data_IF_955232004792
#
_entry.id   IF_955232004792
#
_cell.length_a   1.000
_cell.length_b   1.000
_cell.length_c   1.000
_cell.angle_alpha   90.00
_cell.angle_beta   90.00
_cell.angle_gamma   90.00
#
_symmetry.space_group_name_H-M   'P 1'
#
loop_
_entity.id
_entity.type
_entity.pdbx_description
1 polymer ?
#
# COMPACT_ATOMS: atom_id res chain seq x y z
N UNK A 1 16.81 -12.85 -0.04
CA UNK A 1 16.34 -13.04 1.31
C UNK A 1 15.02 -13.63 0.85
N UNK A 2 14.14 -13.38 0.62
CA UNK A 2 12.82 -13.68 0.04
C UNK A 2 12.35 -14.39 -1.34
N UNK A 3 13.44 -14.59 -2.42
CA UNK A 3 13.43 -14.99 -3.70
C UNK A 3 12.62 -13.84 -4.35
N UNK A 4 12.21 -12.82 -3.74
CA UNK A 4 12.18 -11.20 -4.65
C UNK A 4 13.28 -10.68 -5.31
N UNK A 5 12.77 -10.49 -7.32
CA UNK A 5 13.89 -9.60 -7.54
C UNK A 5 12.95 -8.32 -8.00
N UNK A 6 14.05 -6.60 -8.14
CA UNK A 6 13.70 -6.10 -8.56
C UNK A 6 14.19 -5.45 -10.19
N UNK A 7 13.44 -4.90 -10.76
CA UNK A 7 13.41 -5.02 -12.54
C UNK A 7 13.04 -3.42 -12.48
N UNK A 8 13.26 -2.81 -13.66
CA UNK A 8 13.36 -1.55 -13.70
C UNK A 8 11.77 -1.31 -14.13
N UNK A 9 10.85 -0.24 -13.80
CA UNK A 9 10.14 0.86 -14.73
C UNK A 9 10.52 2.03 -15.03
N UNK A 10 9.58 2.53 -16.41
CA UNK A 10 10.26 3.78 -16.51
C UNK A 10 8.62 4.83 -16.16
N UNK A 11 8.02 4.68 -15.55
CA UNK A 11 7.13 4.90 -14.33
C UNK A 11 6.09 4.12 -14.21
N UNK A 12 4.53 4.73 -13.67
CA UNK A 12 3.46 4.17 -13.69
C UNK A 12 2.92 2.94 -14.37
N UNK A 13 2.71 1.76 -14.51
CA UNK A 13 2.19 0.69 -15.28
C UNK A 13 0.49 0.35 -15.00
N UNK A 14 0.34 -0.58 -15.75
CA UNK A 14 -1.33 -0.69 -15.18
C UNK A 14 -1.42 -1.79 -13.84
N UNK A 15 -2.19 -1.68 -13.07
CA UNK A 15 -2.26 -2.27 -11.80
C UNK A 15 -2.05 -4.05 -12.30
N UNK A 16 -2.19 -4.45 -13.50
CA UNK A 16 -2.56 -5.77 -13.71
C UNK A 16 -0.86 -5.97 -13.70
N UNK A 17 -0.43 -5.40 -14.42
CA UNK A 17 1.07 -5.27 -15.29
C UNK A 17 1.91 -5.22 -14.20
N UNK A 18 1.92 -4.64 -13.25
CA UNK A 18 2.46 -4.49 -11.46
C UNK A 18 2.62 -5.89 -10.62
N UNK A 19 0.67 -6.21 -10.68
CA UNK A 19 0.70 -7.32 -9.58
C UNK A 19 0.89 -8.71 -10.68
N UNK A 20 0.92 -8.63 -11.95
CA UNK A 20 1.33 -9.67 -12.14
C UNK A 20 3.02 -10.24 -11.92
N UNK A 21 3.97 -8.89 -12.26
CA UNK A 21 5.46 -9.12 -11.55
C UNK A 21 5.61 -9.57 -9.97
N UNK A 22 4.32 -8.66 -9.44
CA UNK A 22 4.73 -9.48 -8.03
C UNK A 22 4.19 -10.81 -7.66
N UNK A 23 3.61 -11.70 -8.99
CA UNK A 23 3.10 -12.96 -8.57
C UNK A 23 4.48 -13.81 -8.54
N UNK A 24 5.30 -13.76 -9.92
CA UNK A 24 6.54 -13.60 -10.11
C UNK A 24 7.82 -13.20 -9.37
N UNK A 25 7.66 -12.80 -8.33
CA UNK A 25 8.61 -12.58 -7.42
C UNK A 25 9.38 -11.46 -7.86
N UNK A 26 8.69 -10.47 -8.74
CA UNK A 26 9.53 -9.47 -9.22
C UNK A 26 8.89 -8.02 -8.63
N UNK A 27 9.19 -7.41 -8.27
CA UNK A 27 8.98 -5.57 -7.99
C UNK A 27 9.35 -4.70 -9.23
N UNK A 28 8.49 -3.96 -9.31
CA UNK A 28 8.81 -2.99 -10.47
C UNK A 28 8.93 -2.27 -9.77
N UNK A 29 10.47 -1.46 -10.05
CA UNK A 29 11.07 0.00 -9.07
C UNK A 29 11.32 1.12 -10.13
N UNK A 30 11.01 2.23 -10.33
CA UNK A 30 11.76 3.86 -10.47
C UNK A 30 12.83 3.82 -10.16
N UNK A 31 13.81 4.25 -11.14
CA UNK A 31 15.30 4.75 -10.53
C UNK A 31 15.07 5.92 -10.75
N UNK A 32 13.95 7.00 -11.41
CA UNK A 32 14.94 8.33 -11.28
C UNK A 32 14.31 9.23 -9.47
N UNK A 33 15.00 9.81 -9.13
CA UNK A 33 14.60 10.57 -8.06
C UNK A 33 13.92 11.92 -8.12
N UNK A 34 13.21 12.56 -7.32
CA UNK A 34 12.01 13.05 -6.76
C UNK A 34 12.91 14.65 -6.75
N UNK A 35 11.76 15.82 -7.95
CA UNK A 35 12.78 16.92 -7.79
C UNK A 35 13.14 17.75 -6.39
N UNK A 36 14.22 18.09 -6.32
CA UNK A 36 14.86 18.54 -5.23
C UNK A 36 14.28 19.91 -4.65
N UNK A 37 13.37 21.09 -5.40
CA UNK A 37 12.37 21.51 -4.84
C UNK A 37 11.31 20.91 -3.88
N UNK A 38 11.14 19.92 -3.31
CA UNK A 38 10.39 19.22 -3.24
C UNK A 38 10.75 17.89 -2.51
N UNK A 39 11.83 17.68 -1.58
CA UNK A 39 11.96 16.66 -0.78
C UNK A 39 11.67 15.09 -0.28
N UNK A 40 10.72 16.22 0.40
CA UNK A 40 10.06 15.88 1.76
C UNK A 40 8.80 15.33 0.96
N UNK A 41 8.43 15.07 0.00
CA UNK A 41 7.10 14.55 -0.90
C UNK A 41 7.10 14.60 -2.22
N UNK A 42 6.57 13.54 -3.22
CA UNK A 42 5.97 13.07 -4.62
C UNK A 42 4.91 12.30 -4.81
N UNK A 43 4.69 13.30 -5.82
CA UNK A 43 2.88 12.82 -5.88
C UNK A 43 3.38 11.23 -6.65
N UNK A 44 4.43 11.27 -7.27
CA UNK A 44 4.90 9.87 -8.20
C UNK A 44 6.19 8.98 -7.52
N UNK A 45 6.23 7.87 -7.35
CA UNK A 45 7.07 7.17 -6.84
C UNK A 45 8.31 7.61 -7.75
N UNK A 46 9.12 7.33 -6.59
CA UNK A 46 10.82 7.66 -7.00
C UNK A 46 11.72 6.37 -6.21
N UNK A 47 13.05 6.65 -6.46
CA UNK A 47 14.46 5.91 -6.31
C UNK A 47 14.21 5.79 -5.05
N UNK A 48 14.04 6.81 -3.80
CA UNK A 48 13.49 6.51 -2.34
C UNK A 48 12.57 5.75 -2.28
N UNK A 49 11.38 5.85 -2.65
CA UNK A 49 10.20 5.38 -2.29
C UNK A 49 10.86 3.33 -2.21
N UNK A 50 11.32 3.32 -3.16
CA UNK A 50 11.67 2.02 -4.09
C UNK A 50 12.55 1.10 -3.26
N UNK A 51 13.53 2.22 -2.70
CA UNK A 51 14.78 1.97 -1.79
C UNK A 51 14.24 2.00 0.17
N UNK A 52 14.03 2.93 -0.08
CA UNK A 52 13.53 3.11 1.71
C UNK A 52 11.83 2.35 2.10
N UNK A 53 11.38 2.80 1.17
CA UNK A 53 9.59 2.39 1.74
C UNK A 53 9.63 0.73 1.16
N UNK A 54 9.72 0.17 -0.40
CA UNK A 54 9.67 -0.90 -0.74
C UNK A 54 10.49 -1.99 -0.25
N UNK A 55 12.01 -2.11 -0.63
CA UNK A 55 13.14 -2.83 -0.84
C UNK A 55 13.42 -3.23 0.79
N UNK A 56 13.08 -3.25 1.82
CA UNK A 56 13.39 -3.22 3.10
C UNK A 56 12.17 -3.74 3.40
N UNK A 57 11.23 -3.52 3.01
CA UNK A 57 9.72 -4.42 3.46
C UNK A 57 9.98 -5.92 2.51
N UNK A 58 10.62 -5.94 1.67
CA UNK A 58 10.61 -7.57 0.86
C UNK A 58 11.66 -8.17 1.37
N UNK A 59 11.92 -8.01 2.37
CA UNK A 59 13.00 -9.06 3.55
C UNK A 59 12.40 -9.72 4.93
N UNK A 60 11.07 -8.77 4.82
CA UNK A 60 10.73 -9.49 5.70
C UNK A 60 9.31 -10.27 5.13
N UNK A 61 9.87 -11.79 5.43
CA UNK A 61 8.85 -13.20 4.81
C UNK A 61 7.57 -12.78 4.59
N UNK A 62 7.16 -12.41 5.70
CA UNK A 62 5.40 -11.99 5.74
C UNK A 62 4.87 -10.69 4.33
N UNK A 63 5.74 -9.99 4.38
CA UNK A 63 5.88 -8.60 3.55
C UNK A 63 5.59 -9.43 1.72
N UNK A 64 7.00 -10.02 1.89
CA UNK A 64 7.05 -10.60 0.12
C UNK A 64 6.00 -11.76 0.38
N UNK A 65 5.43 -12.19 1.28
CA UNK A 65 3.76 -13.53 1.10
C UNK A 65 2.69 -12.82 0.28
N UNK A 66 2.69 -10.97 1.26
CA UNK A 66 0.96 -10.57 1.03
C UNK A 66 1.69 -9.88 -0.67
N UNK A 67 2.80 -9.55 -0.81
CA UNK A 67 3.23 -9.10 -2.45
C UNK A 67 2.89 -9.74 -3.37
N UNK A 68 2.81 -11.18 -3.47
CA UNK A 68 3.17 -12.43 -3.81
C UNK A 68 1.70 -12.46 -4.37
N UNK A 69 0.75 -12.76 -2.89
CA UNK A 69 -0.74 -13.50 -3.05
C UNK A 69 -1.52 -12.56 -3.52
N UNK A 70 -1.12 -10.91 -3.99
CA UNK A 70 -2.09 -9.90 -4.22
C UNK A 70 -1.66 -10.00 -5.99
N UNK A 71 -0.58 -10.72 -5.89
CA UNK A 71 -0.11 -10.86 -7.65
C UNK A 71 -0.83 -12.33 -7.68
N UNK A 72 -0.72 -13.11 -7.12
CA UNK A 72 -2.03 -13.92 -7.91
C UNK A 72 -3.63 -14.11 -7.45
N UNK A 73 -4.16 -13.29 -6.93
CA UNK A 73 -5.23 -12.82 -6.75
C UNK A 73 -5.64 -11.70 -7.57
N UNK A 74 -4.42 -10.89 -7.95
CA UNK A 74 -4.55 -10.28 -9.48
C UNK A 74 -4.65 -10.91 -10.74
N UNK A 75 -3.98 -11.83 -11.12
CA UNK A 75 -3.87 -12.90 -11.93
C UNK A 75 -5.26 -13.85 -11.98
N UNK A 76 -6.29 -13.78 -11.17
CA UNK A 76 -7.14 -14.76 -11.35
C UNK A 76 -8.78 -14.17 -12.13
N UNK A 77 -8.17 -12.90 -11.77
CA UNK A 77 -9.43 -11.60 -12.09
C UNK A 77 -8.92 -10.97 -13.45
N UNK A 78 -10.22 -10.81 -14.63
CA UNK A 78 -10.04 -10.29 -15.67
C UNK A 78 -10.61 -8.36 -15.61
N UNK A 79 -11.68 -8.57 -14.71
CA UNK A 79 -12.41 -7.44 -15.34
C UNK A 79 -11.73 -6.19 -14.47
N UNK A 80 -11.61 -4.99 -15.10
CA UNK A 80 -10.97 -3.44 -14.36
C UNK A 80 -11.69 -3.26 -12.96
N UNK A 81 -13.06 -3.48 -12.83
CA UNK A 81 -14.23 -2.99 -11.86
C UNK A 81 -13.09 -4.09 -10.98
N UNK A 82 -12.97 -5.20 -10.99
CA UNK A 82 -12.03 -6.64 -10.14
C UNK A 82 -10.44 -5.47 -9.44
N UNK A 83 -10.05 -5.31 -10.43
CA UNK A 83 -8.36 -4.58 -11.05
C UNK A 83 -8.22 -3.83 -10.00
N UNK A 84 -9.34 -2.57 -10.23
CA UNK A 84 -9.43 -1.41 -9.71
C UNK A 84 -9.66 -1.38 -8.10
N UNK A 85 -10.19 -2.17 -7.65
CA UNK A 85 -10.98 -2.85 -6.49
C UNK A 85 -9.86 -3.45 -5.31
N UNK A 86 -9.41 -4.27 -6.16
CA UNK A 86 -7.74 -5.06 -5.20
C UNK A 86 -7.18 -3.75 -5.20
N UNK A 87 -6.78 -3.17 -5.90
CA UNK A 87 -5.57 -2.06 -6.43
C UNK A 87 -5.96 -1.32 -5.16
N UNK A 88 -7.02 -0.71 -4.91
CA UNK A 88 -7.54 0.50 -3.24
C UNK A 88 -6.95 -0.78 -1.99
N UNK A 89 -7.56 -1.89 -2.56
CA UNK A 89 -7.18 -2.64 -0.84
C UNK A 89 -5.44 -2.58 -1.23
N UNK A 90 -4.90 -2.81 -1.91
CA UNK A 90 -3.62 -2.90 -2.06
C UNK A 90 -2.93 -1.68 -1.58
N UNK A 91 -3.36 -0.36 -2.30
CA UNK A 91 -3.07 1.43 -1.18
C UNK A 91 -3.05 1.20 -0.27
N UNK A 92 -4.80 0.80 0.38
CA UNK A 92 -4.79 0.88 1.83
C UNK A 92 -3.93 0.30 2.95
N UNK A 93 -3.78 -1.10 2.20
CA UNK A 93 -2.99 -1.99 3.29
C UNK A 93 -1.68 -1.78 2.90
N UNK A 94 -1.22 -1.76 1.71
CA UNK A 94 0.19 -2.51 1.56
C UNK A 94 1.14 -0.88 1.37
N UNK A 95 0.41 -0.11 0.68
CA UNK A 95 0.92 1.41 0.14
C UNK A 95 0.54 2.38 1.00
N UNK A 96 0.07 2.41 2.49
CA UNK A 96 -0.39 2.94 3.44
C UNK A 96 -0.90 2.21 4.76
N UNK A 97 -0.38 1.44 4.95
CA UNK A 97 -0.99 0.57 6.13
C UNK A 97 -0.11 1.26 7.76
N UNK A 98 -1.02 1.45 8.57
CA UNK A 98 -0.60 0.97 10.24
C UNK A 98 -0.94 0.49 11.39
N UNK A 99 0.06 0.29 12.09
CA UNK A 99 -0.81 -0.81 13.00
C UNK A 99 -0.77 -0.25 14.53
N UNK A 100 -0.99 -0.98 15.75
CA UNK A 100 -0.47 -1.38 16.82
C UNK A 100 0.38 -2.04 17.25
N UNK A 101 1.99 -1.21 17.73
CA UNK A 101 2.64 -2.13 18.28
C UNK A 101 3.13 -1.37 19.99
N UNK A 102 2.69 -2.32 20.78
CA UNK A 102 3.25 -1.83 21.96
C UNK A 102 2.25 -0.57 22.52
N UNK A 103 1.15 -0.13 22.08
CA UNK A 103 0.28 1.10 22.20
C UNK A 103 0.72 1.83 21.39
N UNK A 104 1.80 2.05 20.90
CA UNK A 104 2.29 2.91 19.92
C UNK A 104 1.09 2.81 18.50
N UNK A 105 1.44 4.17 17.29
CA UNK A 105 0.85 3.42 16.18
C UNK A 105 2.24 3.72 15.25
N UNK A 106 1.86 2.49 14.40
CA UNK A 106 3.39 2.24 13.48
C UNK A 106 2.80 2.46 12.52
N UNK A 107 3.33 2.77 11.17
CA UNK A 107 3.82 2.98 9.76
C UNK A 107 4.28 1.85 9.32
N UNK A 108 3.59 0.99 8.51
CA UNK A 108 4.54 -0.38 7.29
C UNK A 108 4.27 -0.01 5.87
N UNK A 109 3.32 1.04 5.62
CA UNK A 109 3.01 1.40 4.34
C UNK A 109 4.53 2.31 3.79
N UNK A 110 5.42 1.31 2.69
CA UNK A 110 5.96 2.13 2.02
C UNK A 110 5.83 4.11 1.50
N UNK A 111 4.28 3.92 1.39
CA UNK A 111 4.05 5.19 1.33
C UNK A 111 4.42 6.12 1.67
N UNK A 112 4.15 5.93 3.82
CA UNK A 112 4.50 6.69 4.53
C UNK A 112 6.28 6.37 4.60
N UNK A 113 6.51 5.02 5.02
CA UNK A 113 8.05 4.88 5.27
C UNK A 113 8.70 5.43 4.06
N UNK A 114 8.24 6.29 2.91
CA UNK A 114 9.32 7.08 2.17
C UNK A 114 9.18 8.64 1.99
N UNK A 115 8.23 8.82 2.79
CA UNK A 115 7.00 10.39 3.20
C UNK A 115 7.69 10.81 4.84
N UNK A 116 8.51 11.64 5.09
CA UNK A 116 8.91 11.82 6.05
C UNK A 116 7.73 12.89 6.99
N UNK A 117 7.11 13.43 6.08
CA UNK A 117 6.36 14.31 6.23
C UNK A 117 4.56 13.51 6.62
N UNK A 118 4.48 12.58 6.24
CA UNK A 118 3.43 11.50 6.10
C UNK A 118 3.59 10.57 7.18
N UNK A 119 4.70 10.33 7.58
CA UNK A 119 4.98 8.87 8.68
C UNK A 119 4.61 9.54 9.91
N UNK A 120 5.09 11.04 10.00
CA UNK A 120 5.23 11.49 11.31
C UNK A 120 3.60 12.48 11.59
N UNK A 121 2.89 12.89 10.57
CA UNK A 121 1.51 12.40 10.78
C UNK A 121 0.78 11.73 11.23
N UNK A 122 1.01 10.34 10.30
CA UNK A 122 0.57 9.50 10.63
C UNK A 122 0.40 8.51 11.66
N UNK A 123 2.02 8.52 12.58
CA UNK A 123 2.30 7.95 13.79
C UNK A 123 2.32 8.75 15.13
N UNK A 124 1.73 10.59 14.67
CA UNK A 124 1.50 11.31 15.78
C UNK A 124 -0.07 11.55 16.05
N UNK A 125 -1.12 11.02 15.55
CA UNK A 125 -2.26 11.07 15.13
C UNK A 125 -2.77 12.44 14.87
N UNK A 126 -1.49 13.08 13.75
CA UNK A 126 -1.76 14.34 13.20
C UNK A 126 -1.19 15.70 14.48
N UNK A 127 -0.87 15.19 15.30
CA UNK A 127 -0.18 16.13 16.66
C UNK A 127 1.10 16.67 15.67
N UNK A 128 1.93 16.11 15.05
CA UNK A 128 2.85 17.08 14.17
C UNK A 128 2.77 16.26 13.03
N UNK A 129 3.15 17.41 11.79
CA UNK A 129 3.34 17.18 10.22
C UNK A 129 4.19 17.93 10.26
N UNK A 130 4.30 17.51 8.49
CA UNK A 130 5.75 18.51 8.22
C UNK A 130 5.25 19.62 7.43
N UNK A 131 5.58 20.68 7.49
CA UNK A 131 5.06 21.86 6.71
C UNK A 131 5.04 22.02 5.02
N UNK A 132 5.01 20.80 4.35
CA UNK A 132 4.73 20.59 3.16
C UNK A 132 3.18 21.04 2.63
N UNK A 133 3.13 21.52 1.44
CA UNK A 133 1.80 21.86 0.75
C UNK A 133 1.01 20.55 0.36
N UNK A 134 1.89 19.34 0.03
CA UNK A 134 0.98 18.14 0.83
C UNK A 134 0.36 17.52 1.37
N UNK A 135 0.32 18.38 3.28
CA UNK A 135 -0.06 17.96 4.51
C UNK A 135 -1.43 19.01 4.44
N UNK A 136 -2.25 18.34 4.81
CA UNK A 136 -3.16 18.58 5.61
C UNK A 136 -3.66 18.31 6.91
N UNK A 137 -2.76 19.64 7.33
CA UNK A 137 -2.84 19.80 8.87
C UNK A 137 -4.57 20.10 9.62
N UNK A 138 -5.59 20.15 8.82
CA UNK A 138 -6.59 20.49 9.21
C UNK A 138 -7.35 19.27 8.27
N UNK A 139 -7.86 18.12 8.76
CA UNK A 139 -8.13 17.93 10.10
C UNK A 139 -6.90 16.82 10.78
N UNK A 140 -7.13 16.42 11.77
CA UNK A 140 -6.45 15.49 12.90
C UNK A 140 -6.79 13.88 12.02
N UNK A 141 -5.93 13.59 11.77
CA UNK A 141 -6.14 12.07 10.87
C UNK A 141 -7.47 11.01 11.46
N UNK A 142 -8.15 10.27 10.66
CA UNK A 142 -8.94 9.20 10.93
C UNK A 142 -8.75 8.16 11.26
N UNK A 143 -8.42 7.66 12.30
CA UNK A 143 -8.03 6.20 12.48
C UNK A 143 -9.55 5.06 12.05
N UNK A 144 -9.65 3.87 11.29
CA UNK A 144 -10.66 3.27 11.21
C UNK A 144 -10.54 2.13 11.49
N UNK A 145 -11.55 1.52 11.75
CA UNK A 145 -11.06 -0.19 11.99
C UNK A 145 -11.30 -0.64 10.72
N UNK A 146 -9.76 -1.60 9.97
CA UNK A 146 -10.45 -2.24 8.94
C UNK A 146 -11.42 -2.64 8.02
N UNK A 147 -11.89 -2.88 7.19
CA UNK A 147 -13.07 -3.89 6.75
C UNK A 147 -13.19 -3.59 5.13
N UNK A 148 -12.55 -5.10 4.68
CA UNK A 148 -12.44 -4.87 3.35
C UNK A 148 -13.44 -4.53 1.89
N UNK A 149 -14.83 -4.42 2.60
CA UNK A 149 -15.97 -4.20 2.09
C UNK A 149 -16.20 -2.81 1.70
N UNK A 150 -15.70 -1.74 2.59
CA UNK A 150 -15.58 -0.64 2.71
C UNK A 150 -13.97 0.24 1.68
N UNK A 151 -12.55 -0.72 2.19
CA UNK A 151 -11.52 -0.53 2.06
C UNK A 151 -11.59 -0.42 0.23
N UNK A 152 -12.18 -1.69 -0.15
CA UNK A 152 -11.82 -1.76 -1.84
C UNK A 152 -13.01 -0.45 -2.51
N UNK A 153 -13.57 -0.09 -1.98
CA UNK A 153 -14.89 0.78 -2.61
C UNK A 153 -14.20 2.37 -2.31
N UNK A 154 -13.34 2.63 -1.19
CA UNK A 154 -12.69 3.84 -1.35
C UNK A 154 -11.89 4.53 -1.80
N UNK A 155 -12.63 5.73 -2.28
CA UNK A 155 -11.27 6.98 -2.82
C UNK A 155 -10.50 7.22 -2.15
N UNK A 156 -9.19 7.43 -2.77
CA UNK A 156 -8.02 7.76 -2.33
C UNK A 156 -7.52 9.29 -3.65
N UNK A 157 -6.62 10.18 -2.87
CA UNK A 157 -6.42 11.20 -3.60
C UNK A 157 -4.32 11.19 -3.28
N UNK A 158 -4.19 10.87 -4.53
CA UNK A 158 -2.47 10.43 -4.18
C UNK A 158 -1.62 11.65 -4.31
N UNK A 159 -2.29 13.07 -4.26
CA UNK A 159 -1.44 14.28 -4.41
C UNK A 159 -1.24 14.65 -3.10
N UNK A 160 -2.24 14.33 -2.12
CA UNK A 160 -2.66 14.71 -0.52
C UNK A 160 -2.27 13.58 0.18
N UNK A 161 -1.45 14.14 1.46
CA UNK A 161 -1.72 13.02 2.62
C UNK A 161 -3.02 12.37 2.89
N UNK A 162 -2.59 11.14 3.44
CA UNK A 162 -4.03 10.26 3.62
C UNK A 162 -4.74 11.03 4.59
N UNK A 163 -5.79 11.76 4.65
CA UNK A 163 -6.81 12.16 5.50
C UNK A 163 -7.13 11.12 6.88
N UNK A 164 -7.23 9.88 6.57
CA UNK A 164 -7.49 8.60 7.09
C UNK A 164 -6.65 7.01 6.51
N UNK A 165 -6.22 6.53 7.97
CA UNK A 165 -5.93 5.45 7.35
C UNK A 165 -6.80 3.91 8.17
N UNK A 166 -6.48 3.13 8.26
CA UNK A 166 -7.41 1.32 8.42
C UNK A 166 -6.25 1.31 9.67
N UNK A 167 -6.42 1.29 10.99
CA UNK A 167 -5.59 0.91 12.15
C UNK A 167 -5.48 -0.57 12.63
N UNK A 168 -4.98 -1.59 11.92
CA UNK A 168 -4.63 -2.52 12.13
C UNK A 168 -4.06 -2.81 14.10
N UNK A 169 -4.90 -3.95 14.56
CA UNK A 169 -4.42 -4.12 15.80
C UNK A 169 -3.05 -4.55 16.22
N UNK A 170 -2.33 -4.95 15.00
CA UNK A 170 -1.18 -5.82 15.02
C UNK A 170 -0.93 -5.94 13.65
N UNK A 171 0.91 -6.26 13.29
CA UNK A 171 1.08 -6.14 12.29
C UNK A 171 0.78 -8.08 11.74
N UNK A 172 0.48 -8.67 12.46
CA UNK A 172 0.02 -9.79 12.31
C UNK A 172 -1.12 -10.38 12.21
N UNK A 173 -2.22 -9.19 12.48
CA UNK A 173 -3.65 -9.05 12.29
C UNK A 173 -3.93 -8.73 11.19
N UNK A 174 -3.16 -7.57 10.82
CA UNK A 174 -2.94 -7.68 9.30
C UNK A 174 -2.45 -8.67 8.37
N UNK A 175 -1.58 -9.22 8.67
CA UNK A 175 -1.28 -10.06 7.53
C UNK A 175 -2.16 -11.59 7.56
N UNK A 176 -2.50 -11.71 8.79
CA UNK A 176 -3.58 -12.68 8.61
C UNK A 176 -4.44 -12.54 7.82
N UNK A 177 -5.40 -11.42 8.28
CA UNK A 177 -6.69 -11.11 7.58
C UNK A 177 -6.45 -10.79 6.37
N UNK A 178 -5.78 -9.94 5.79
CA UNK A 178 -5.59 -10.09 4.14
C UNK A 178 -5.05 -11.20 4.00
N UNK A 179 -4.05 -11.87 3.87
CA UNK A 179 -3.94 -13.03 3.32
C UNK A 179 -4.85 -13.91 3.28
N UNK A 180 -6.10 -14.09 4.37
CA UNK A 180 -7.12 -14.71 3.81
C UNK A 180 -8.28 -14.51 2.96
N UNK A 181 -8.30 -12.97 2.85
CA UNK A 181 -8.93 -11.73 1.73
C UNK A 181 -8.24 -12.42 0.23
N UNK A 182 -7.07 -12.42 0.11
CA UNK A 182 -6.61 -12.14 -1.13
C UNK A 182 -6.50 -13.52 -1.75
N UNK A 183 -6.04 -14.51 -0.58
CA UNK A 183 -6.80 -16.19 -1.17
C UNK A 183 -8.14 -16.67 -1.33
N UNK A 184 -8.65 -15.77 -1.11
CA UNK A 184 -10.59 -15.92 -1.41
C UNK A 184 -10.58 -14.81 -2.75
N UNK A 185 -10.44 -13.88 -2.89
CA UNK A 185 -9.93 -12.98 -4.56
C UNK A 185 -10.20 -13.81 -5.72
N UNK A 186 -11.17 -13.17 -6.07
CA UNK A 186 -11.51 -14.28 -7.46
C UNK A 186 -11.54 -15.80 -7.60
N UNK A 187 -11.74 -16.24 -6.73
CA UNK A 187 -12.26 -17.66 -6.36
C UNK A 187 -13.82 -17.89 -6.71
N UNK A 188 -13.90 -19.60 -6.66
CA UNK A 188 -15.59 -19.57 -5.94
C UNK A 188 -16.13 -19.29 -4.74
N UNK A 189 -15.15 -19.46 -3.79
CA UNK A 189 -15.29 -18.68 -2.28
C UNK A 189 -15.97 -16.92 -2.31
N UNK A 190 -15.11 -16.21 -3.42
CA UNK A 190 -15.36 -15.04 -3.20
C UNK A 190 -16.72 -14.49 -3.15
N UNK A 191 -17.13 -13.44 -2.00
CA UNK A 191 -18.77 -13.41 -2.05
C UNK A 191 -18.87 -12.08 -3.47
N UNK A 192 -17.81 -12.16 -4.25
CA UNK A 192 -17.88 -10.69 -5.45
C UNK A 192 -17.34 -11.62 -6.42
N UNK A 193 -18.04 -12.52 -6.56
CA UNK A 193 -17.74 -13.83 -7.99
C UNK A 193 -18.15 -12.67 -9.08
N UNK A 194 -19.36 -12.43 -9.16
CA UNK A 194 -19.50 -11.59 -10.67
C UNK A 194 -18.83 -9.99 -10.88
N UNK A 195 -18.02 -9.79 -9.67
CA UNK A 195 -17.39 -8.51 -10.32
C UNK A 195 -16.34 -9.18 -11.20
N UNK A 196 -15.53 -10.41 -11.06
CA UNK A 196 -14.57 -10.70 -11.54
C UNK A 196 -14.79 -11.48 -13.23
N UNK A 197 -16.21 -11.00 -13.42
CA UNK A 197 -16.36 -11.60 -14.89
C UNK A 197 -16.62 -10.53 -16.42
#
# INVERSE_FOLDING_TARGET
MTGFRQEPVGGLVHPKTFHTALANHVFLSTQYIRHASHPFYTPEPDVVHEMVGHTAMLAVPEWAELNRLFGEADMRTQSEAAITRLGTVFWFVMEFGACRENGDIKAFGPGMLSSFGEIEHACTAGAACGREDACVCDPEIEYRTPDFEEIETRPYDVTKYQPMLYLWDSFEQMFQETSEFVKAWGTEADPRRELHR
#
